data_IF_168327261173
#
_entry.id   IF_168327261173
#
_cell.length_a   1.000
_cell.length_b   1.000
_cell.length_c   1.000
_cell.angle_alpha   90.00
_cell.angle_beta   90.00
_cell.angle_gamma   90.00
#
_symmetry.space_group_name_H-M   'P 1'
#
loop_
_entity.id
_entity.type
_entity.pdbx_description
1 polymer ?
#
# COMPACT_ATOMS: atom_id res chain seq x y z
N UNK A 1 -18.31 -48.24 -46.15
CA UNK A 1 -17.73 -47.58 -45.51
C UNK A 1 -19.08 -47.06 -44.14
N UNK A 2 -19.64 -47.83 -43.68
CA UNK A 2 -20.33 -47.51 -42.12
C UNK A 2 -19.74 -48.89 -40.73
N UNK A 3 -18.81 -49.57 -40.89
CA UNK A 3 -18.30 -50.12 -40.05
C UNK A 3 -17.39 -49.77 -39.07
N UNK A 4 -17.03 -48.33 -39.97
CA UNK A 4 -15.50 -47.85 -39.10
C UNK A 4 -15.85 -46.60 -38.09
N UNK A 5 -17.58 -46.34 -37.82
CA UNK A 5 -18.07 -45.18 -36.90
C UNK A 5 -18.73 -45.97 -36.07
N UNK A 6 -18.71 -47.13 -35.27
CA UNK A 6 -19.29 -48.50 -34.49
C UNK A 6 -17.99 -48.09 -33.91
N UNK A 7 -16.53 -47.94 -34.33
CA UNK A 7 -15.48 -48.13 -33.26
C UNK A 7 -15.35 -47.19 -32.13
N UNK A 8 -15.77 -45.94 -32.53
CA UNK A 8 -15.75 -44.61 -31.79
C UNK A 8 -16.25 -44.84 -30.48
N UNK A 9 -17.45 -45.88 -30.22
CA UNK A 9 -18.32 -45.61 -29.43
C UNK A 9 -18.40 -46.43 -28.35
N UNK A 10 -17.03 -47.40 -28.43
CA UNK A 10 -16.43 -48.86 -27.48
C UNK A 10 -15.59 -48.36 -26.42
N UNK A 11 -15.03 -47.23 -26.10
CA UNK A 11 -14.34 -46.66 -25.50
C UNK A 11 -15.05 -46.16 -24.21
N UNK A 12 -15.85 -46.91 -23.54
CA UNK A 12 -16.23 -46.96 -21.78
C UNK A 12 -14.88 -47.55 -21.57
N UNK A 13 -13.67 -46.41 -20.77
CA UNK A 13 -12.83 -46.57 -20.32
C UNK A 13 -13.50 -45.86 -19.02
N UNK A 14 -13.59 -46.68 -17.75
CA UNK A 14 -14.22 -46.52 -17.03
C UNK A 14 -13.66 -45.49 -16.19
N UNK A 15 -13.61 -44.31 -15.98
CA UNK A 15 -13.17 -42.68 -15.49
C UNK A 15 -12.95 -43.79 -13.92
N UNK A 16 -12.29 -43.64 -13.44
CA UNK A 16 -12.03 -43.19 -11.88
C UNK A 16 -12.32 -42.12 -11.66
N UNK A 17 -13.72 -41.39 -11.03
CA UNK A 17 -13.98 -40.60 -10.52
C UNK A 17 -13.05 -40.28 -9.43
N UNK A 18 -11.88 -39.66 -9.18
CA UNK A 18 -10.94 -38.85 -7.71
C UNK A 18 -10.82 -37.96 -8.66
N UNK A 19 -11.84 -36.64 -7.88
CA UNK A 19 -11.87 -35.64 -8.04
C UNK A 19 -10.22 -35.72 -6.81
N UNK A 20 -9.47 -34.45 -7.03
CA UNK A 20 -8.30 -34.92 -5.85
C UNK A 20 -9.62 -34.17 -4.30
N UNK A 21 -9.54 -35.54 -4.08
CA UNK A 21 -9.76 -35.44 -2.50
C UNK A 21 -9.78 -34.33 -1.83
N UNK A 22 -10.40 -33.59 -1.49
CA UNK A 22 -10.61 -32.36 -0.76
C UNK A 22 -10.45 -33.20 0.69
N UNK A 23 -8.57 -32.52 1.25
CA UNK A 23 -8.50 -32.68 2.85
C UNK A 23 -9.86 -33.07 3.79
N UNK A 24 -9.98 -33.86 4.09
CA UNK A 24 -10.90 -34.69 4.93
C UNK A 24 -10.92 -33.51 6.25
N UNK A 25 -12.05 -33.04 6.58
CA UNK A 25 -12.92 -32.95 7.81
C UNK A 25 -12.26 -31.91 8.93
N UNK A 26 -12.93 -30.86 8.90
CA UNK A 26 -13.07 -29.77 10.34
C UNK A 26 -12.63 -27.89 9.62
N UNK A 27 -11.77 -27.88 8.91
CA UNK A 27 -11.28 -26.73 8.97
C UNK A 27 -11.27 -25.59 7.74
N UNK A 28 -12.67 -25.87 6.34
CA UNK A 28 -12.79 -25.19 5.11
C UNK A 28 -13.41 -24.05 5.39
N UNK A 29 -14.29 -24.12 6.24
CA UNK A 29 -14.66 -22.69 7.25
C UNK A 29 -14.59 -21.97 8.18
N UNK A 30 -13.49 -22.50 8.63
CA UNK A 30 -12.03 -21.52 9.52
C UNK A 30 -11.49 -20.67 7.96
N UNK A 31 -10.73 -21.40 7.08
CA UNK A 31 -10.18 -20.50 6.59
C UNK A 31 -11.21 -19.67 5.48
N UNK A 32 -12.21 -20.33 5.02
CA UNK A 32 -13.25 -19.15 4.99
C UNK A 32 -13.89 -17.94 5.11
N UNK A 33 -14.09 -18.29 6.83
CA UNK A 33 -14.67 -17.05 7.90
C UNK A 33 -13.08 -16.53 8.23
N UNK A 34 -11.87 -16.72 8.07
CA UNK A 34 -10.88 -16.00 8.16
C UNK A 34 -10.45 -15.20 7.15
N UNK A 35 -10.54 -15.60 6.06
CA UNK A 35 -10.76 -15.10 4.51
C UNK A 35 -11.60 -13.68 4.94
N UNK A 36 -13.02 -13.56 4.87
CA UNK A 36 -13.83 -13.08 5.40
C UNK A 36 -13.62 -12.01 6.47
N UNK A 37 -13.38 -12.26 7.54
CA UNK A 37 -12.98 -11.56 8.58
C UNK A 37 -11.76 -10.43 8.11
N UNK A 38 -10.69 -11.29 7.47
CA UNK A 38 -9.31 -10.11 6.45
C UNK A 38 -9.82 -8.80 5.26
N UNK A 39 -11.24 -9.92 4.89
CA UNK A 39 -12.04 -8.48 3.75
C UNK A 39 -12.68 -7.84 4.44
N UNK A 40 -13.24 -7.76 5.81
CA UNK A 40 -13.74 -6.87 6.51
C UNK A 40 -12.79 -6.34 7.00
N UNK A 41 -11.35 -6.14 6.91
CA UNK A 41 -10.88 -5.05 7.72
C UNK A 41 -9.78 -4.61 6.58
N UNK A 42 -10.18 -4.76 5.01
CA UNK A 42 -9.41 -4.18 4.19
C UNK A 42 -10.10 -2.83 3.90
N UNK A 43 -9.00 -1.80 3.92
CA UNK A 43 -9.59 -0.62 3.44
C UNK A 43 -10.30 -0.41 2.18
N UNK A 44 -10.87 0.53 2.09
CA UNK A 44 -11.53 1.01 0.64
C UNK A 44 -11.04 1.54 -0.10
N UNK A 45 -11.30 1.76 -1.25
CA UNK A 45 -10.42 2.12 -2.67
C UNK A 45 -10.24 3.78 -2.61
N UNK A 46 -9.48 4.18 -2.68
CA UNK A 46 -10.12 5.47 -2.71
C UNK A 46 -10.23 6.00 -4.50
N UNK A 47 -11.53 6.87 -4.48
CA UNK A 47 -11.89 7.83 -5.90
C UNK A 47 -11.22 8.47 -5.97
N UNK A 48 -9.39 7.94 -7.25
CA UNK A 48 -8.81 9.04 -7.25
C UNK A 48 -9.06 9.70 -8.78
N UNK A 49 -10.25 9.23 -9.10
CA UNK A 49 -10.78 10.80 -10.06
C UNK A 49 -11.51 11.54 -9.40
N UNK A 50 -12.21 11.17 -8.90
CA UNK A 50 -12.88 12.51 -7.73
C UNK A 50 -11.82 13.27 -7.25
N UNK A 51 -11.18 12.54 -6.62
CA UNK A 51 -10.04 13.60 -5.62
C UNK A 51 -9.00 14.16 -7.03
N UNK A 52 -8.63 13.67 -8.23
CA UNK A 52 -8.19 14.48 -9.32
C UNK A 52 -9.23 15.81 -9.52
N UNK A 53 -10.51 15.19 -9.85
CA UNK A 53 -11.42 16.73 -9.89
C UNK A 53 -11.63 17.71 -9.00
N UNK A 54 -11.08 17.63 -7.59
CA UNK A 54 -11.41 18.20 -6.77
C UNK A 54 -9.84 19.02 -6.46
N UNK A 55 -8.92 18.84 -7.29
CA UNK A 55 -7.40 19.30 -7.37
C UNK A 55 -7.22 20.51 -8.01
N UNK A 56 -6.85 21.54 -7.60
CA UNK A 56 -6.54 22.81 -8.24
C UNK A 56 -5.02 22.43 -8.98
N UNK A 57 -5.15 22.49 -10.13
CA UNK A 57 -3.97 22.60 -10.76
C UNK A 57 -2.74 21.12 -10.23
N UNK A 58 -3.43 19.88 -10.23
CA UNK A 58 -2.81 18.50 -9.87
C UNK A 58 -0.98 18.31 -10.27
N UNK A 59 -0.99 18.27 -12.16
CA UNK A 59 0.20 18.69 -12.83
C UNK A 59 1.25 19.54 -12.44
N UNK A 60 0.39 21.00 -11.76
CA UNK A 60 1.36 21.81 -11.37
C UNK A 60 2.10 21.66 -10.22
N UNK A 61 1.22 21.25 -9.20
CA UNK A 61 2.17 20.73 -7.83
C UNK A 61 2.57 19.13 -7.60
N UNK A 62 4.08 19.55 -7.77
CA UNK A 62 4.59 18.05 -7.66
C UNK A 62 4.31 16.75 -6.72
N UNK A 63 3.76 17.31 -5.61
CA UNK A 63 3.43 16.75 -4.33
C UNK A 63 2.01 16.15 -4.41
N UNK A 64 1.36 16.84 -5.29
CA UNK A 64 0.14 16.28 -5.62
C UNK A 64 0.20 15.08 -6.81
N UNK A 65 0.92 15.74 -7.76
CA UNK A 65 0.81 14.36 -8.63
C UNK A 65 1.73 13.01 -8.08
N UNK A 66 2.75 12.86 -7.42
CA UNK A 66 2.85 12.34 -6.22
C UNK A 66 2.49 11.41 -5.50
N UNK A 67 1.15 11.97 -4.77
CA UNK A 67 -0.13 12.04 -4.23
C UNK A 67 -1.01 10.47 -4.89
N UNK A 68 -1.30 11.33 -6.16
CA UNK A 68 -2.34 10.93 -7.15
C UNK A 68 -1.63 9.21 -7.82
N UNK A 69 -0.16 8.95 -7.84
CA UNK A 69 0.70 7.93 -7.88
C UNK A 69 0.43 6.88 -7.15
N UNK A 70 0.75 7.44 -5.52
CA UNK A 70 0.52 6.72 -4.38
C UNK A 70 -0.74 5.85 -4.40
N UNK A 71 -1.68 6.62 -4.43
CA UNK A 71 -3.59 6.47 -4.46
C UNK A 71 -3.58 5.03 -5.31
N UNK A 72 -2.71 5.17 -6.71
CA UNK A 72 -3.49 4.46 -7.67
C UNK A 72 -3.01 3.31 -7.08
N UNK A 73 -1.44 3.49 -7.02
CA UNK A 73 -0.44 1.94 -6.48
C UNK A 73 -1.82 1.37 -4.95
N UNK A 74 -1.74 1.67 -4.13
CA UNK A 74 -2.73 1.43 -2.89
C UNK A 74 -3.43 0.71 -3.59
N UNK A 75 -4.42 1.20 -4.04
CA UNK A 75 -5.46 0.89 -4.67
C UNK A 75 -5.61 -0.76 -6.03
N UNK A 76 -4.28 -0.76 -6.38
CA UNK A 76 -4.14 -1.65 -7.20
C UNK A 76 -3.65 -3.39 -6.07
N UNK A 77 -2.66 -2.61 -5.03
CA UNK A 77 -2.52 -3.31 -3.60
C UNK A 77 -3.65 -4.02 -3.00
N UNK A 78 -4.47 -3.15 -2.79
CA UNK A 78 -5.80 -3.81 -2.21
C UNK A 78 -6.97 -3.95 -3.30
N UNK A 79 -6.84 -4.26 -4.46
CA UNK A 79 -7.77 -4.85 -5.20
C UNK A 79 -7.07 -6.19 -5.42
N UNK A 80 -5.83 -6.36 -5.46
CA UNK A 80 -5.16 -7.86 -5.65
C UNK A 80 -5.39 -8.19 -4.39
N UNK A 81 -5.27 -7.77 -2.99
CA UNK A 81 -4.94 -8.57 -2.05
C UNK A 81 -6.54 -9.18 -1.97
N UNK A 82 -7.96 -7.97 -2.25
CA UNK A 82 -9.03 -8.99 -2.15
C UNK A 82 -9.77 -9.41 -3.48
N UNK A 83 -8.71 -9.76 -4.36
CA UNK A 83 -8.46 -10.68 -5.23
C UNK A 83 -8.47 -12.13 -4.81
N UNK A 84 -7.24 -11.65 -4.16
CA UNK A 84 -7.06 -13.60 -3.23
C UNK A 84 -7.69 -13.80 -2.20
N UNK A 85 -8.14 -12.81 -1.25
CA UNK A 85 -9.17 -13.66 -0.49
C UNK A 85 -10.74 -13.78 -1.42
N UNK A 86 -11.28 -13.44 -2.26
CA UNK A 86 -11.98 -13.88 -3.04
C UNK A 86 -11.66 -15.34 -3.66
N UNK A 87 -10.97 -15.40 -3.90
CA UNK A 87 -10.93 -17.03 -4.47
C UNK A 87 -10.83 -17.85 -3.32
N UNK A 88 -10.68 -18.12 -2.00
CA UNK A 88 -11.27 -18.94 -1.20
C UNK A 88 -12.73 -18.44 -0.66
N UNK A 89 -13.32 -17.76 -1.14
CA UNK A 89 -14.55 -18.38 -1.21
C UNK A 89 -15.09 -18.48 -2.08
N UNK A 90 -14.78 -17.99 -3.15
CA UNK A 90 -15.47 -18.36 -4.41
C UNK A 90 -15.09 -20.07 -4.09
N UNK A 91 -14.27 -20.51 -4.22
CA UNK A 91 -13.71 -22.24 -3.67
C UNK A 91 -14.68 -22.59 -2.81
N UNK A 92 -14.90 -22.37 -1.87
CA UNK A 92 -15.43 -22.88 -0.84
C UNK A 92 -16.93 -22.67 -1.50
N UNK A 93 -17.41 -22.06 -1.68
CA UNK A 93 -18.85 -21.95 -2.67
C UNK A 93 -19.18 -22.73 -3.56
N UNK A 94 -18.07 -23.72 -4.44
CA UNK A 94 -17.78 -24.28 -5.77
C UNK A 94 -17.80 -23.32 -6.95
N UNK A 95 -18.02 -21.89 -7.13
CA UNK A 95 -18.07 -21.16 -8.02
C UNK A 95 -17.13 -21.12 -8.57
N UNK A 96 -15.69 -21.44 -8.37
CA UNK A 96 -14.80 -21.74 -8.92
C UNK A 96 -14.10 -22.90 -8.83
N UNK A 97 -13.32 -23.64 -9.96
CA UNK A 97 -12.62 -25.03 -9.68
C UNK A 97 -11.20 -24.40 -8.38
N UNK A 98 -10.56 -25.83 -7.77
CA UNK A 98 -9.58 -25.70 -6.93
C UNK A 98 -8.65 -25.71 -8.16
N UNK A 99 -7.49 -24.57 -7.93
CA UNK A 99 -6.39 -24.15 -8.51
C UNK A 99 -5.30 -24.21 -7.42
N UNK A 100 -4.62 -24.11 -8.18
CA UNK A 100 -2.77 -24.26 -7.56
C UNK A 100 -2.94 -22.74 -6.83
N UNK A 101 -3.64 -21.33 -7.12
CA UNK A 101 -3.57 -20.13 -6.56
C UNK A 101 -4.47 -20.23 -5.38
N UNK A 102 -5.43 -20.72 -5.75
CA UNK A 102 -6.55 -21.45 -4.36
C UNK A 102 -6.28 -21.77 -3.52
N UNK A 103 -5.06 -23.01 -3.52
CA UNK A 103 -4.21 -23.95 -2.56
C UNK A 103 -3.49 -23.10 -2.13
N UNK A 104 -2.35 -22.20 -2.51
CA UNK A 104 -1.41 -21.51 -2.48
C UNK A 104 -2.15 -20.70 -1.28
N UNK A 105 -3.21 -19.68 -1.17
CA UNK A 105 -3.91 -18.94 -0.88
C UNK A 105 -4.43 -19.77 0.99
N UNK A 106 -5.21 -20.72 0.73
CA UNK A 106 -5.10 -21.65 1.97
C UNK A 106 -4.11 -21.89 2.82
N UNK A 107 -2.84 -21.90 2.13
CA UNK A 107 -1.50 -22.18 2.90
C UNK A 107 -1.40 -20.98 3.43
N UNK A 108 -0.99 -19.76 2.75
CA UNK A 108 -0.68 -18.36 3.39
C UNK A 108 -2.27 -18.48 4.40
N UNK A 109 -3.15 -18.07 4.61
CA UNK A 109 -4.12 -18.45 5.41
C UNK A 109 -3.67 -19.42 6.91
N UNK A 110 -3.36 -20.40 6.67
CA UNK A 110 -3.12 -21.89 7.41
C UNK A 110 -1.58 -20.95 8.14
N UNK A 111 -0.50 -20.18 6.95
CA UNK A 111 0.85 -20.60 8.01
C UNK A 111 0.64 -18.73 8.52
N UNK A 112 -0.32 -18.14 8.13
CA UNK A 112 -0.20 -16.37 8.72
C UNK A 112 1.00 -15.87 7.28
N UNK A 113 0.62 -16.69 6.18
CA UNK A 113 1.99 -16.04 5.39
C UNK A 113 1.14 -14.83 4.02
N UNK A 114 2.15 -13.87 3.82
CA UNK A 114 1.04 -12.89 2.69
C UNK A 114 1.03 -13.97 1.14
N UNK A 115 0.46 -13.92 0.67
CA UNK A 115 0.05 -14.44 -1.00
C UNK A 115 1.13 -13.69 -1.76
N UNK A 116 1.88 -14.62 -3.08
CA UNK A 116 2.66 -14.35 -3.55
C UNK A 116 2.31 -13.27 -4.35
N UNK A 117 0.95 -12.94 -4.88
CA UNK A 117 0.79 -11.81 -6.03
C UNK A 117 0.66 -10.83 -5.25
N UNK A 118 0.13 -10.52 -3.68
CA UNK A 118 0.24 -9.76 -2.97
C UNK A 118 1.55 -8.89 -2.65
N UNK A 119 2.91 -10.34 -2.48
CA UNK A 119 3.94 -9.86 -2.39
C UNK A 119 4.48 -9.07 -3.43
N UNK A 120 4.46 -9.77 -4.11
CA UNK A 120 4.82 -8.87 -5.79
C UNK A 120 4.41 -7.74 -6.17
N UNK A 121 3.13 -7.36 -5.68
CA UNK A 121 2.55 -5.84 -5.53
C UNK A 121 2.66 -5.14 -4.36
N UNK A 122 3.48 -5.30 -3.64
CA UNK A 122 3.77 -4.62 -2.45
C UNK A 122 5.05 -4.26 -2.03
N UNK A 123 4.84 -3.19 -1.46
CA UNK A 123 6.25 -2.80 -0.91
C UNK A 123 6.99 -4.00 0.14
N UNK A 124 8.95 -4.17 0.27
CA UNK A 124 9.74 -5.14 0.93
C UNK A 124 9.11 -5.17 2.19
N UNK A 125 8.80 -6.02 2.98
CA UNK A 125 8.15 -6.00 4.22
C UNK A 125 8.24 -8.10 4.25
N UNK A 126 8.66 -7.90 5.76
CA UNK A 126 9.03 -9.33 5.85
C UNK A 126 8.02 -9.76 7.56
N UNK A 127 6.93 -10.00 7.09
CA UNK A 127 5.81 -9.64 8.10
C UNK A 127 4.78 -11.01 7.23
N UNK A 128 4.57 -11.17 8.88
CA UNK A 128 2.91 -12.06 8.95
C UNK A 128 1.63 -11.68 8.29
N UNK A 129 1.15 -12.33 8.02
CA UNK A 129 -0.13 -11.38 6.95
C UNK A 129 -1.42 -10.99 7.92
N UNK A 130 -1.45 -11.21 9.49
CA UNK A 130 -1.76 -10.28 10.13
C UNK A 130 -1.54 -8.73 10.57
N UNK A 131 0.15 -8.92 10.65
CA UNK A 131 0.92 -7.77 10.81
C UNK A 131 1.03 -7.09 9.34
N UNK A 132 0.62 -7.32 8.20
CA UNK A 132 1.12 -6.69 7.06
C UNK A 132 -0.15 -6.31 6.91
N UNK A 133 -0.95 -6.79 7.34
CA UNK A 133 -2.66 -6.37 6.97
C UNK A 133 -2.65 -4.50 7.78
N UNK A 134 -2.37 -4.87 9.47
CA UNK A 134 -2.37 -3.14 10.19
C UNK A 134 -1.88 -2.63 9.56
N UNK A 135 -0.17 -2.80 8.83
CA UNK A 135 0.57 -2.73 8.33
C UNK A 135 -0.30 -1.39 7.48
N UNK A 136 -0.55 -2.08 6.44
CA UNK A 136 -1.15 -1.98 5.32
C UNK A 136 -2.50 -0.66 5.09
N UNK A 137 -3.48 -1.09 6.28
CA UNK A 137 -4.01 -0.03 7.14
C UNK A 137 -3.64 1.42 7.37
N UNK A 138 -2.37 1.55 8.05
CA UNK A 138 -1.81 2.28 8.61
C UNK A 138 -1.08 3.14 7.61
N UNK A 139 -1.01 2.55 6.77
CA UNK A 139 -0.33 3.32 5.63
C UNK A 139 -1.70 4.28 4.82
N UNK A 140 -2.92 3.19 4.18
CA UNK A 140 -3.99 3.63 3.31
C UNK A 140 -4.70 5.24 4.16
N UNK A 141 -4.31 4.97 6.03
CA UNK A 141 -4.83 5.64 6.59
C UNK A 141 -3.95 6.96 6.79
N UNK A 142 -2.70 7.21 6.30
CA UNK A 142 -1.65 7.96 6.26
C UNK A 142 -2.24 8.55 4.90
N UNK A 143 -2.39 8.37 3.83
CA UNK A 143 -3.14 8.59 2.40
C UNK A 143 -3.97 9.33 2.83
N UNK A 144 -4.98 9.29 3.41
CA UNK A 144 -6.40 9.56 3.54
C UNK A 144 -6.28 10.83 4.44
N UNK A 145 -5.29 10.42 5.42
CA UNK A 145 -5.41 12.06 6.62
C UNK A 145 -4.28 13.15 5.27
N UNK A 146 -3.28 12.84 4.46
CA UNK A 146 -2.69 13.77 3.72
C UNK A 146 -3.51 14.17 2.44
N UNK A 147 -5.08 13.26 2.23
CA UNK A 147 -5.87 14.20 1.02
C UNK A 147 -6.47 15.32 1.78
N UNK A 148 -6.96 14.57 3.24
CA UNK A 148 -8.04 15.71 3.84
C UNK A 148 -7.62 17.25 3.88
N UNK A 149 -5.71 17.52 4.21
CA UNK A 149 -5.55 18.66 4.49
C UNK A 149 -4.16 18.51 3.43
N UNK A 150 -2.68 19.14 4.75
CA UNK A 150 -1.76 19.29 3.92
C UNK A 150 -0.86 17.89 4.37
N UNK A 151 0.32 17.54 4.05
CA UNK A 151 1.22 16.40 3.67
C UNK A 151 1.73 16.34 5.41
N UNK A 152 1.27 14.96 6.21
CA UNK A 152 1.28 15.45 8.01
C UNK A 152 2.81 15.65 8.44
N UNK A 153 2.70 16.22 9.17
CA UNK A 153 3.95 16.54 9.97
C UNK A 153 3.87 16.04 11.57
N UNK A 154 4.67 14.94 11.78
CA UNK A 154 6.09 14.58 11.08
C UNK A 154 5.74 13.92 9.52
N UNK A 155 6.31 13.73 9.05
CA UNK A 155 6.10 13.17 7.21
C UNK A 155 6.25 11.87 7.64
N UNK A 156 5.68 10.76 7.55
CA UNK A 156 5.94 9.47 7.58
C UNK A 156 6.27 8.74 6.20
N UNK A 157 7.33 8.95 5.75
CA UNK A 157 8.16 8.41 4.56
C UNK A 157 7.85 6.89 4.49
N UNK A 158 8.43 6.07 5.73
CA UNK A 158 8.29 4.62 5.33
C UNK A 158 6.79 4.25 5.14
N UNK A 159 5.89 4.99 5.30
CA UNK A 159 4.72 5.25 4.66
C UNK A 159 4.09 5.49 3.58
N UNK A 160 5.25 5.82 2.86
CA UNK A 160 5.29 6.33 0.92
C UNK A 160 5.51 4.59 0.47
N UNK A 161 4.87 4.20 -0.96
CA UNK A 161 5.19 2.72 -1.51
C UNK A 161 6.45 3.26 -2.45
N UNK A 162 6.89 4.39 -2.40
CA UNK A 162 8.10 5.25 -3.25
C UNK A 162 8.47 6.35 -2.69
N UNK A 163 8.92 6.54 -1.40
CA UNK A 163 10.00 6.89 -1.27
C UNK A 163 10.44 8.22 -1.80
N UNK A 164 11.35 7.52 -2.83
CA UNK A 164 12.06 8.09 -3.93
C UNK A 164 11.34 8.85 -4.61
N UNK A 165 10.16 8.76 -5.02
CA UNK A 165 8.96 9.36 -5.86
C UNK A 165 8.38 10.92 -5.14
N UNK A 166 8.31 10.51 -4.47
CA UNK A 166 8.08 11.28 -2.58
C UNK A 166 9.07 12.74 -2.98
N UNK A 167 10.12 12.26 -2.98
CA UNK A 167 11.14 13.12 -2.48
C UNK A 167 11.76 13.97 -3.39
N UNK A 168 11.75 13.94 -4.68
CA UNK A 168 11.97 13.92 -5.93
C UNK A 168 10.91 15.39 -6.25
N UNK A 169 9.14 14.50 -5.63
CA UNK A 169 8.77 15.78 -5.82
C UNK A 169 8.51 16.69 -5.08
N UNK A 170 8.91 16.75 -4.08
CA UNK A 170 9.50 17.63 -2.56
C UNK A 170 10.24 18.56 -3.39
N UNK A 171 11.61 18.42 -3.87
CA UNK A 171 12.68 18.97 -4.35
C UNK A 171 12.15 19.83 -5.48
N UNK A 172 11.46 19.27 -6.03
CA UNK A 172 10.76 19.58 -7.47
C UNK A 172 10.15 20.88 -6.78
N UNK A 173 9.09 20.57 -5.92
CA UNK A 173 8.48 21.72 -5.37
C UNK A 173 8.55 22.78 -4.80
N UNK A 174 9.76 22.82 -3.89
CA UNK A 174 11.18 23.69 -3.30
C UNK A 174 11.70 24.53 -4.41
N UNK A 175 11.92 23.68 -5.49
CA UNK A 175 12.78 24.40 -6.32
C UNK A 175 11.87 25.42 -7.35
N UNK A 176 10.74 24.80 -7.75
CA UNK A 176 9.72 26.43 -8.29
C UNK A 176 9.30 26.94 -7.43
N UNK A 177 9.34 26.68 -6.17
CA UNK A 177 8.91 28.25 -5.02
C UNK A 177 9.66 28.81 -4.85
N UNK A 178 11.22 28.42 -5.18
CA UNK A 178 12.78 29.46 -4.90
C UNK A 178 13.09 30.02 -6.01
N UNK A 179 12.05 29.44 -7.51
CA UNK A 179 12.37 29.82 -8.73
C UNK A 179 14.24 29.26 -9.06
N UNK A 180 14.39 28.47 -8.53
CA UNK A 180 15.39 27.49 -8.41
C UNK A 180 15.83 26.45 -9.57
N UNK A 181 16.89 25.72 -10.30
CA UNK A 181 16.49 24.70 -10.93
C UNK A 181 16.82 23.58 -9.92
N UNK A 182 16.03 22.38 -10.69
CA UNK A 182 16.16 21.07 -9.68
C UNK A 182 17.72 20.82 -9.66
N UNK A 183 18.59 20.99 -10.28
CA UNK A 183 20.11 20.39 -9.82
C UNK A 183 20.55 21.39 -8.84
N UNK A 184 20.26 22.09 -8.24
CA UNK A 184 20.79 23.06 -7.54
C UNK A 184 20.24 22.71 -6.02
N UNK A 185 19.17 21.90 -5.86
CA UNK A 185 18.52 22.05 -4.59
C UNK A 185 18.78 20.50 -3.93
N UNK A 186 19.00 19.94 -2.84
CA UNK A 186 19.50 19.34 -1.76
C UNK A 186 18.47 18.94 -0.77
N UNK A 187 18.74 17.64 -0.34
CA UNK A 187 18.43 17.28 0.93
C UNK A 187 19.70 17.41 2.02
N UNK A 188 19.38 18.53 3.27
CA UNK A 188 20.37 18.30 4.33
C UNK A 188 19.43 17.18 5.50
N UNK A 189 20.18 16.57 6.19
CA UNK A 189 19.80 15.98 7.17
C UNK A 189 20.29 16.49 8.75
N UNK A 190 19.51 16.75 9.51
CA UNK A 190 20.07 16.97 11.33
C UNK A 190 19.75 15.76 12.26
N UNK A 191 20.77 15.73 12.69
CA UNK A 191 19.79 14.24 13.60
C UNK A 191 19.32 15.12 14.77
N UNK A 192 18.53 14.22 15.10
CA UNK A 192 17.35 14.70 16.52
C UNK A 192 17.74 13.93 17.61
N UNK A 193 18.21 14.90 18.74
CA UNK A 193 18.14 14.13 20.16
C UNK A 193 16.90 13.64 20.65
N UNK A 194 16.79 12.31 21.51
CA UNK A 194 15.78 11.72 21.92
C UNK A 194 14.54 12.40 22.45
N UNK A 195 15.29 13.43 23.39
CA UNK A 195 13.28 14.18 23.38
C UNK A 195 13.25 14.70 22.06
N UNK A 196 14.01 15.41 21.44
CA UNK A 196 12.76 16.23 20.05
C UNK A 196 12.83 14.82 19.34
N UNK A 197 12.73 13.83 18.88
CA UNK A 197 12.43 12.86 18.19
C UNK A 197 10.72 11.94 19.17
N UNK A 198 10.85 12.12 20.40
CA UNK A 198 9.64 11.67 21.23
C UNK A 198 8.87 13.24 21.26
N UNK A 199 9.08 14.41 21.35
CA UNK A 199 8.13 15.79 20.77
C UNK A 199 7.71 15.75 19.44
N UNK A 200 8.57 15.15 18.01
CA UNK A 200 8.00 15.43 16.85
C UNK A 200 7.29 14.20 16.85
N UNK A 201 7.62 12.60 17.50
CA UNK A 201 6.41 12.04 16.66
C UNK A 201 4.93 12.05 17.98
N UNK A 202 5.19 12.76 18.99
CA UNK A 202 3.64 13.05 19.89
C UNK A 202 2.95 14.62 19.50
N UNK A 203 3.59 15.29 18.61
CA UNK A 203 2.63 16.48 18.08
C UNK A 203 0.97 16.21 17.23
N UNK A 204 0.27 16.22 17.88
CA UNK A 204 -1.31 16.02 17.74
C UNK A 204 -1.39 16.61 16.20
N UNK A 205 -1.91 16.05 14.92
CA UNK A 205 -2.08 16.53 13.45
C UNK A 205 -3.36 18.00 13.49
N UNK A 206 -3.35 18.23 14.76
CA UNK A 206 -4.58 19.55 14.48
C UNK A 206 -4.05 20.37 15.32
N UNK A 207 -3.21 21.53 14.80
CA UNK A 207 -3.39 22.64 15.68
C UNK A 207 -2.59 24.01 14.75
N UNK A 208 -3.21 24.87 13.73
CA UNK A 208 -3.06 25.91 12.85
C UNK A 208 -1.85 26.34 13.87
N UNK A 209 -0.38 26.51 13.71
CA UNK A 209 0.21 27.37 14.75
C UNK A 209 0.73 28.37 13.92
N UNK A 210 -0.38 29.28 14.65
CA UNK A 210 -0.36 31.08 14.51
C UNK A 210 1.09 31.07 15.71
N UNK A 211 2.56 30.89 15.57
CA UNK A 211 3.03 31.70 16.38
C UNK A 211 3.96 31.08 18.07
N UNK A 212 4.83 30.44 17.95
CA UNK A 212 6.01 30.57 18.72
C UNK A 212 7.26 30.61 17.76
N UNK A 213 8.33 31.65 17.38
CA UNK A 213 9.16 31.31 16.99
C UNK A 213 10.70 30.96 17.99
N UNK A 214 10.75 29.52 17.18
CA UNK A 214 12.15 29.26 18.06
C UNK A 214 13.29 30.00 17.44
N UNK A 215 13.97 30.73 17.69
CA UNK A 215 14.86 32.02 17.50
C UNK A 215 15.62 31.33 15.85
N UNK A 216 14.90 31.77 14.99
CA UNK A 216 15.45 32.06 13.42
C UNK A 216 16.70 32.52 13.61
N UNK A 217 17.81 31.94 13.30
CA UNK A 217 19.34 32.78 12.41
C UNK A 217 18.51 32.87 11.40
N UNK A 218 18.96 34.31 10.97
CA UNK A 218 18.58 34.85 9.73
C UNK A 218 19.29 34.12 8.71
N UNK A 219 18.68 33.26 7.53
CA UNK A 219 19.46 32.10 6.88
C UNK A 219 18.90 30.87 6.68
N UNK A 220 17.89 30.67 7.14
CA UNK A 220 17.13 29.21 7.17
C UNK A 220 16.27 28.95 6.51
N UNK A 221 15.89 28.74 5.09
CA UNK A 221 15.09 28.38 4.38
C UNK A 221 14.09 27.18 5.20
N UNK A 222 12.56 27.84 4.82
CA UNK A 222 11.51 26.56 5.46
C UNK A 222 11.63 24.81 4.90
N UNK A 223 11.49 24.33 5.81
CA UNK A 223 10.73 22.69 6.00
C UNK A 223 11.86 21.76 6.88
N UNK A 224 10.91 21.62 8.04
CA UNK A 224 11.30 20.80 8.58
C UNK A 224 10.50 19.58 8.90
N UNK A 225 11.32 18.35 8.62
CA UNK A 225 10.45 16.54 7.67
C UNK A 225 11.34 15.94 8.40
N UNK A 226 10.59 15.14 9.55
CA UNK A 226 11.39 14.25 10.66
C UNK A 226 11.06 12.93 10.37
N UNK A 227 11.99 11.80 10.34
CA UNK A 227 11.46 10.36 10.59
C UNK A 227 12.98 10.32 11.94
N UNK A 228 12.18 9.50 12.69
CA UNK A 228 13.01 8.72 14.13
C UNK A 228 14.81 9.32 13.90
N UNK A 229 14.90 10.34 15.08
CA UNK A 229 16.12 10.86 14.74
C UNK A 229 16.88 11.36 13.62
N UNK A 230 16.04 11.99 12.85
CA UNK A 230 16.62 12.39 11.34
C UNK A 230 15.37 13.60 11.30
N UNK A 231 15.42 14.94 10.90
CA UNK A 231 15.38 16.46 9.86
C UNK A 231 15.81 16.12 8.86
N UNK A 232 15.09 16.00 7.78
CA UNK A 232 14.86 16.39 6.23
C UNK A 232 15.19 17.80 6.10
N UNK A 233 16.16 18.72 5.64
CA UNK A 233 15.44 20.22 5.23
C UNK A 233 15.99 20.22 4.16
N UNK A 234 15.48 21.03 2.86
CA UNK A 234 15.53 21.03 1.72
C UNK A 234 16.41 23.15 1.83
N UNK A 235 17.64 22.42 1.02
CA UNK A 235 18.82 23.70 0.86
C UNK A 235 19.58 23.30 0.13
N UNK A 236 20.18 24.59 -0.68
CA UNK A 236 21.05 25.18 -1.67
C UNK A 236 22.02 24.05 -1.83
N UNK A 237 22.25 23.52 -2.31
CA UNK A 237 23.66 22.74 -2.79
C UNK A 237 24.77 23.69 -3.21
N UNK A 238 26.06 24.00 -2.34
CA UNK A 238 27.20 25.31 -2.30
C UNK A 238 27.86 24.37 -3.28
#
# INVERSE_FOLDING_TARGET
MQHLLMQVQQQQVSRPSSGPTAPAGGNSNEFTERAASLMAQLPPLFNVEEVLSSMVNPYENALDAALLQELARYNALISITRKCLQLVQDAAEGVIEYTAEVEEMYQCLRQNRVPQAVVAASYPMAFGLAAWMANLRRRVDFMAMWLRGQPPQPFWLPGCFSPRSVCTAMLQQYARRQSLKIDSVGFTFCVLDDEEDAAASNAPANEQQKGVPLPIQEGDSEAIWTKRGTALVAQLDE
#
